data_IF_130692583085
#
_entry.id   IF_130692583085
#
_cell.length_a   1.000
_cell.length_b   1.000
_cell.length_c   1.000
_cell.angle_alpha   90.00
_cell.angle_beta   90.00
_cell.angle_gamma   90.00
#
_symmetry.space_group_name_H-M   'P 1'
#
loop_
_entity.id
_entity.type
_entity.pdbx_description
1 polymer ?
#
# COMPACT_ATOMS: atom_id res chain seq x y z
N UNK A 1 -71.40 -7.16 16.14
CA UNK A 1 -71.54 -7.08 14.58
C UNK A 1 -71.52 -5.75 14.05
N UNK A 2 -70.26 -5.90 13.82
CA UNK A 2 -69.92 -4.77 12.11
C UNK A 2 -69.87 -3.56 12.55
N UNK A 3 -68.89 -2.86 11.59
CA UNK A 3 -68.69 -1.25 11.83
C UNK A 3 -67.07 -0.97 11.80
N UNK A 4 -66.69 -1.13 11.02
CA UNK A 4 -65.95 -1.06 9.46
C UNK A 4 -65.68 1.18 10.49
N UNK A 5 -64.70 1.50 10.16
CA UNK A 5 -63.20 1.60 8.68
C UNK A 5 -62.22 2.32 9.19
N UNK A 6 -61.07 1.97 9.06
CA UNK A 6 -59.84 2.41 9.21
C UNK A 6 -59.42 3.24 7.23
N UNK A 7 -59.39 3.93 7.48
CA UNK A 7 -58.64 4.77 6.12
C UNK A 7 -57.66 5.86 7.01
N UNK A 8 -56.24 5.96 7.02
CA UNK A 8 -54.92 6.13 5.47
C UNK A 8 -55.10 7.35 6.01
N UNK A 9 -53.71 8.20 6.13
CA UNK A 9 -52.61 9.02 5.25
C UNK A 9 -51.13 8.82 6.56
N UNK A 10 -50.49 8.49 5.31
CA UNK A 10 -48.98 9.14 5.41
C UNK A 10 -48.36 10.25 6.08
N UNK A 11 -47.13 10.02 6.90
CA UNK A 11 -46.18 11.18 7.00
C UNK A 11 -44.52 10.49 6.80
N UNK A 12 -44.23 10.24 5.69
CA UNK A 12 -42.51 9.87 5.71
C UNK A 12 -41.92 10.60 6.63
N UNK A 13 -40.99 10.03 7.65
CA UNK A 13 -39.87 10.43 8.26
C UNK A 13 -39.26 9.39 8.47
N UNK A 14 -37.97 8.59 7.80
CA UNK A 14 -36.62 8.61 7.73
C UNK A 14 -35.94 8.36 8.43
N UNK A 15 -35.18 7.35 8.02
CA UNK A 15 -33.94 6.93 8.38
C UNK A 15 -32.86 6.48 10.00
N UNK A 16 -33.14 5.13 9.75
CA UNK A 16 -32.16 4.59 11.18
C UNK A 16 -31.05 4.99 11.17
N UNK A 17 -30.11 5.14 12.78
CA UNK A 17 -28.85 5.42 12.66
C UNK A 17 -28.48 3.87 13.08
N UNK A 18 -28.03 3.21 11.53
CA UNK A 18 -27.11 2.00 11.81
C UNK A 18 -25.89 2.54 12.48
N UNK A 19 -25.90 2.74 13.42
CA UNK A 19 -24.05 2.84 14.15
C UNK A 19 -23.47 0.92 14.46
N UNK A 20 -23.32 0.45 13.33
CA UNK A 20 -22.32 -0.62 13.46
C UNK A 20 -20.63 -0.22 13.44
N UNK A 21 -19.84 -1.13 14.09
CA UNK A 21 -18.13 -0.34 13.95
C UNK A 21 -17.74 -1.32 12.64
N UNK A 22 -18.17 -0.98 11.13
CA UNK A 22 -17.74 -1.71 10.15
C UNK A 22 -16.43 -0.90 9.19
N UNK A 23 -15.83 -0.14 10.52
CA UNK A 23 -14.28 0.17 9.66
C UNK A 23 -13.24 -0.14 10.47
N UNK A 24 -12.94 -1.95 10.08
CA UNK A 24 -12.16 -2.12 9.96
C UNK A 24 -12.18 -3.93 9.13
N UNK A 25 -12.70 -3.83 8.27
CA UNK A 25 -12.39 -4.88 7.35
C UNK A 25 -12.07 -4.23 5.85
N UNK A 26 -12.21 -3.29 5.51
CA UNK A 26 -11.21 -2.81 4.48
C UNK A 26 -10.37 -2.39 4.41
N UNK A 27 -9.76 -2.10 5.88
CA UNK A 27 -8.13 -1.67 5.96
C UNK A 27 -7.31 -3.26 5.98
N UNK A 28 -8.08 -4.54 5.71
CA UNK A 28 -7.48 -5.47 5.53
C UNK A 28 -7.31 -6.39 4.09
N UNK A 29 -8.25 -5.19 3.23
CA UNK A 29 -7.67 -5.79 1.81
C UNK A 29 -6.31 -5.10 1.19
N UNK A 30 -5.97 -4.27 1.80
CA UNK A 30 -4.51 -3.41 1.35
C UNK A 30 -3.60 -3.23 1.89
N UNK A 31 -3.15 -4.22 2.88
CA UNK A 31 -2.04 -5.33 3.26
C UNK A 31 -1.27 -5.38 2.11
N UNK A 32 -0.68 -4.16 1.60
CA UNK A 32 0.64 -4.36 0.52
C UNK A 32 1.74 -4.87 0.95
N UNK A 33 2.38 -4.66 2.17
CA UNK A 33 3.03 -5.87 2.71
C UNK A 33 2.88 -7.35 3.30
N UNK A 34 2.09 -7.71 2.81
CA UNK A 34 1.75 -9.29 2.98
C UNK A 34 2.15 -9.52 1.95
N UNK A 35 2.87 -10.78 2.48
CA UNK A 35 3.72 -11.33 1.26
C UNK A 35 2.98 -12.44 0.29
N UNK A 36 2.11 -12.12 0.00
CA UNK A 36 0.95 -13.14 -0.59
C UNK A 36 1.84 -13.82 -1.90
N UNK A 37 3.09 -13.30 -2.66
CA UNK A 37 3.42 -13.74 -3.96
C UNK A 37 4.58 -15.00 -4.02
N UNK A 38 4.06 -16.09 -4.56
CA UNK A 38 5.77 -16.38 -4.65
C UNK A 38 6.49 -16.16 -5.76
N UNK A 39 7.95 -16.93 -5.80
CA UNK A 39 8.95 -16.47 -6.91
C UNK A 39 8.49 -16.34 -7.85
N UNK A 40 7.92 -17.95 -8.62
CA UNK A 40 7.82 -17.99 -9.95
C UNK A 40 6.42 -16.83 -10.97
N UNK A 41 5.01 -16.62 -9.28
CA UNK A 41 4.27 -15.79 -10.06
C UNK A 41 4.63 -14.04 -9.79
N UNK A 42 5.88 -13.74 -9.01
CA UNK A 42 6.33 -12.40 -8.81
C UNK A 42 7.01 -12.47 -10.44
N UNK A 43 7.83 -13.62 -10.92
CA UNK A 43 8.27 -13.76 -11.99
C UNK A 43 7.52 -13.60 -13.23
N UNK A 44 6.61 -13.86 -13.20
CA UNK A 44 5.79 -14.04 -14.24
C UNK A 44 4.60 -12.54 -14.50
N UNK A 45 4.23 -12.47 -13.72
CA UNK A 45 3.49 -10.76 -13.66
C UNK A 45 4.60 -9.90 -13.96
N UNK A 46 5.96 -9.89 -13.63
CA UNK A 46 6.34 -8.50 -13.95
C UNK A 46 7.31 -8.76 -15.36
N UNK A 47 6.81 -10.25 -15.93
CA UNK A 47 7.61 -10.36 -17.78
C UNK A 47 9.10 -10.05 -16.87
N UNK A 48 9.84 -10.76 -15.89
CA UNK A 48 11.28 -10.99 -15.18
C UNK A 48 11.71 -12.27 -15.21
N UNK A 49 12.89 -12.31 -14.82
CA UNK A 49 13.10 -13.81 -14.74
C UNK A 49 13.59 -13.89 -13.08
N UNK A 50 13.36 -15.43 -12.68
CA UNK A 50 13.55 -15.48 -11.20
C UNK A 50 14.80 -15.34 -10.96
N UNK A 51 16.14 -15.17 -11.96
CA UNK A 51 17.63 -14.57 -11.38
C UNK A 51 17.21 -12.88 -11.24
N UNK A 52 16.49 -12.56 -12.04
CA UNK A 52 16.40 -10.78 -11.82
C UNK A 52 15.84 -10.43 -10.29
N UNK A 53 14.96 -11.47 -9.69
CA UNK A 53 14.78 -11.06 -8.68
C UNK A 53 15.54 -11.43 -7.69
N UNK A 54 16.51 -12.64 -7.89
CA UNK A 54 17.09 -12.76 -6.43
C UNK A 54 18.18 -11.67 -6.48
N UNK A 55 18.71 -11.00 -7.82
CA UNK A 55 19.84 -10.07 -8.13
C UNK A 55 19.56 -8.60 -6.97
N UNK A 56 18.10 -8.81 -7.36
CA UNK A 56 17.10 -7.05 -6.52
C UNK A 56 17.36 -7.33 -4.15
N UNK A 57 17.38 -9.00 -4.55
CA UNK A 57 16.88 -9.26 -3.28
C UNK A 57 18.83 -9.65 -2.51
N UNK A 58 19.88 -9.41 -3.94
CA UNK A 58 21.29 -9.32 -2.77
C UNK A 58 21.73 -8.43 -3.04
N UNK A 59 20.65 -7.38 -4.05
CA UNK A 59 20.90 -5.63 -4.08
C UNK A 59 20.38 -5.38 -2.35
N UNK A 60 19.73 -5.62 -1.96
CA UNK A 60 19.03 -5.23 -0.84
C UNK A 60 17.68 -4.48 -0.89
N UNK A 61 17.24 -4.26 -2.26
CA UNK A 61 15.88 -3.39 -2.75
C UNK A 61 14.87 -4.22 -2.26
N UNK A 62 14.65 -5.50 -2.09
CA UNK A 62 13.35 -5.90 -1.58
C UNK A 62 14.41 -7.47 -0.60
N UNK A 63 13.53 -7.44 0.60
CA UNK A 63 13.50 -8.30 1.39
C UNK A 63 12.29 -9.33 1.39
N UNK A 64 12.56 -10.27 0.82
CA UNK A 64 11.25 -11.12 0.87
C UNK A 64 11.17 -12.13 2.23
N UNK A 65 9.72 -11.98 2.20
CA UNK A 65 10.03 -13.05 3.62
C UNK A 65 10.16 -14.37 3.46
N UNK A 66 10.21 -15.67 3.91
CA UNK A 66 10.25 -16.97 3.53
C UNK A 66 8.79 -17.30 4.48
N UNK A 67 8.64 -18.46 3.73
CA UNK A 67 7.24 -19.38 4.27
C UNK A 67 8.04 -20.21 4.99
N UNK A 68 7.22 -21.11 5.85
CA UNK A 68 7.97 -22.00 6.74
C UNK A 68 8.72 -23.43 5.69
N UNK A 69 8.23 -23.35 4.61
CA UNK A 69 9.19 -24.33 3.56
C UNK A 69 9.79 -23.35 2.85
N UNK A 70 10.55 -22.64 3.54
CA UNK A 70 12.04 -22.02 2.74
C UNK A 70 11.85 -21.01 1.81
N UNK A 71 10.41 -21.01 0.97
CA UNK A 71 10.26 -20.57 -0.49
C UNK A 71 9.96 -18.55 0.03
N UNK A 72 10.33 -18.34 -0.75
CA UNK A 72 10.50 -16.66 -0.77
C UNK A 72 9.10 -16.18 -1.51
N UNK A 73 8.74 -14.89 -0.35
CA UNK A 73 7.21 -14.50 -0.65
C UNK A 73 7.55 -12.94 -0.52
N UNK A 74 7.00 -12.70 -1.51
CA UNK A 74 6.69 -10.95 -2.33
C UNK A 74 5.35 -10.43 -1.59
N UNK A 75 5.84 -9.04 -1.17
CA UNK A 75 4.63 -8.37 -1.32
C UNK A 75 4.03 -7.75 -2.28
N UNK A 76 2.92 -7.02 -2.04
CA UNK A 76 2.81 -6.40 -3.14
C UNK A 76 3.52 -4.74 -3.33
N UNK A 77 3.80 -4.12 -2.55
CA UNK A 77 4.85 -3.25 -2.42
C UNK A 77 6.49 -3.50 -3.09
N UNK A 78 6.81 -4.76 -2.72
CA UNK A 78 8.25 -5.19 -2.96
C UNK A 78 8.16 -5.31 -4.43
N UNK A 79 6.84 -6.04 -5.36
CA UNK A 79 6.71 -6.15 -6.74
C UNK A 79 6.75 -4.62 -7.47
N UNK A 80 5.93 -3.54 -6.96
CA UNK A 80 6.34 -2.35 -7.40
C UNK A 80 7.74 -1.81 -7.18
N UNK A 81 8.21 -2.04 -6.33
CA UNK A 81 10.25 -1.67 -6.09
C UNK A 81 10.85 -2.62 -7.40
N UNK A 82 10.43 -3.74 -7.78
CA UNK A 82 10.72 -4.54 -8.52
C UNK A 82 10.65 -4.25 -10.10
N UNK A 83 9.28 -3.92 -10.44
CA UNK A 83 9.09 -3.24 -11.76
C UNK A 83 9.53 -1.65 -12.07
N UNK A 84 9.95 -0.92 -10.90
CA UNK A 84 10.18 0.63 -11.07
C UNK A 84 11.98 -0.09 -11.34
N UNK A 85 12.94 -1.09 -10.98
CA UNK A 85 14.21 -1.53 -11.26
C UNK A 85 14.24 -2.15 -12.42
N UNK A 86 13.11 -2.73 -12.72
CA UNK A 86 13.24 -3.20 -14.44
C UNK A 86 13.17 -1.87 -15.27
N UNK A 87 12.33 -1.17 -15.44
CA UNK A 87 12.14 0.17 -15.68
C UNK A 87 13.92 0.43 -16.04
N UNK A 88 14.09 0.67 -14.97
CA UNK A 88 15.79 1.69 -15.49
C UNK A 88 16.30 0.82 -15.71
N UNK A 89 16.53 -0.90 -15.94
CA UNK A 89 17.15 -1.69 -16.18
C UNK A 89 17.26 -1.61 -18.06
N UNK A 90 15.55 -1.26 -18.28
CA UNK A 90 15.17 -1.48 -19.75
C UNK A 90 15.93 -0.38 -20.39
N UNK A 91 16.31 0.63 -20.05
CA UNK A 91 16.88 2.16 -20.13
C UNK A 91 17.94 2.03 -20.34
N UNK A 92 18.67 1.07 -19.78
CA UNK A 92 20.22 0.56 -19.74
C UNK A 92 21.35 1.26 -18.12
N UNK A 93 20.65 1.13 -17.13
CA UNK A 93 20.59 1.68 -15.91
C UNK A 93 21.23 0.31 -15.29
N UNK A 94 22.59 0.14 -15.04
CA UNK A 94 22.85 -1.29 -14.27
C UNK A 94 22.35 -1.32 -13.07
N UNK A 95 21.92 -2.23 -12.75
CA UNK A 95 20.94 -2.85 -12.04
C UNK A 95 21.39 -2.47 -10.24
N UNK A 96 22.27 -2.56 -10.54
CA UNK A 96 22.93 -1.99 -8.21
C UNK A 96 22.67 -0.42 -8.64
N UNK A 97 22.86 0.17 -9.73
CA UNK A 97 22.69 1.84 -9.93
C UNK A 97 21.24 2.14 -9.71
N UNK A 98 20.32 1.07 -10.46
CA UNK A 98 19.22 1.19 -10.39
C UNK A 98 18.56 1.29 -8.87
N UNK A 99 18.95 0.29 -8.24
CA UNK A 99 18.80 -0.51 -6.94
C UNK A 99 19.13 0.98 -5.76
N UNK A 100 20.16 1.33 -6.15
CA UNK A 100 20.69 2.66 -5.43
C UNK A 100 19.63 4.15 -5.43
N UNK A 101 19.23 3.76 -6.79
CA UNK A 101 18.48 5.47 -7.43
C UNK A 101 17.38 5.43 -6.41
N UNK A 102 16.96 3.87 -6.71
CA UNK A 102 15.24 3.81 -6.26
C UNK A 102 15.20 3.85 -4.66
N UNK A 103 16.37 3.15 -3.79
CA UNK A 103 16.35 3.28 -2.16
C UNK A 103 16.99 5.28 -2.07
N UNK A 104 17.56 5.69 -2.61
CA UNK A 104 17.89 7.09 -2.09
C UNK A 104 16.27 7.99 -2.59
N UNK A 105 15.57 7.44 -3.18
CA UNK A 105 14.52 8.77 -3.67
C UNK A 105 13.07 8.37 -2.69
N UNK A 106 13.27 7.12 -2.41
CA UNK A 106 12.08 6.49 -0.98
C UNK A 106 13.04 7.21 0.28
N UNK A 107 14.00 7.24 0.53
CA UNK A 107 14.93 8.27 1.23
C UNK A 107 14.62 9.45 1.51
N UNK A 108 14.76 10.23 0.07
CA UNK A 108 14.29 11.46 0.11
C UNK A 108 13.52 12.16 0.34
N UNK A 109 11.78 10.71 -0.56
CA UNK A 109 10.41 11.52 -0.06
C UNK A 109 10.46 11.30 1.21
N UNK A 110 10.20 10.30 2.16
CA UNK A 110 10.22 9.62 3.17
C UNK A 110 10.83 11.28 4.44
N UNK A 111 12.26 11.79 4.35
CA UNK A 111 12.67 12.47 4.69
C UNK A 111 11.90 14.03 4.57
N UNK A 112 11.51 14.37 3.55
CA UNK A 112 10.43 15.51 2.77
C UNK A 112 9.21 15.34 3.78
N UNK A 113 9.11 14.14 3.57
CA UNK A 113 7.44 14.34 4.54
C UNK A 113 7.43 14.28 5.81
N UNK A 114 8.70 13.98 6.67
CA UNK A 114 9.06 14.65 8.28
C UNK A 114 9.46 15.50 8.17
N UNK A 115 10.16 16.30 7.37
CA UNK A 115 10.45 18.23 7.60
C UNK A 115 9.35 18.80 7.09
N UNK A 116 8.50 18.16 6.23
CA UNK A 116 6.71 19.09 6.05
C UNK A 116 6.00 19.14 7.21
N UNK A 117 5.98 17.87 8.38
CA UNK A 117 5.31 17.56 9.22
C UNK A 117 6.14 18.08 10.08
N UNK A 118 7.10 18.37 10.24
CA UNK A 118 8.11 19.51 11.92
C UNK A 118 7.76 20.98 11.22
N UNK A 119 7.75 21.14 9.96
CA UNK A 119 7.20 22.64 9.80
C UNK A 119 6.27 23.30 9.97
N UNK A 120 4.99 22.03 9.99
CA UNK A 120 3.63 22.77 10.26
C UNK A 120 3.33 22.97 12.17
N UNK A 121 4.04 21.51 13.04
CA UNK A 121 3.82 21.80 14.22
C UNK A 121 4.94 23.09 14.80
N UNK A 122 6.40 23.65 14.00
CA UNK A 122 6.94 24.59 14.76
C UNK A 122 6.56 26.03 13.90
N UNK A 123 5.53 25.78 13.55
CA UNK A 123 5.10 27.35 13.26
C UNK A 123 5.11 27.84 14.32
N UNK A 124 5.75 29.08 14.40
CA UNK A 124 5.76 29.83 16.23
C UNK A 124 4.45 30.68 16.11
N UNK A 125 3.54 30.62 17.02
CA UNK A 125 2.61 31.21 17.38
C UNK A 125 2.68 32.74 17.57
N UNK A 126 2.69 33.58 16.33
CA UNK A 126 3.28 34.87 16.76
C UNK A 126 2.09 35.25 18.03
N UNK A 127 2.55 35.65 19.42
CA UNK A 127 1.20 36.44 19.95
C UNK A 127 0.89 37.76 19.58
N UNK A 128 -0.23 38.04 19.52
CA UNK A 128 -0.80 39.48 19.11
C UNK A 128 0.09 40.51 19.97
N UNK A 129 0.26 42.27 19.52
CA UNK A 129 0.52 43.19 20.05
C UNK A 129 -0.55 43.55 20.55
#
# INVERSE_FOLDING_TARGET
>A
MNGTQSIHTDDQHRREPQDGPDDGLEDKFEDEDYPAYSMGRAAEMLGVTPAFLRSLDTARLIVPQRSSGGHRRYSRYQLRLAQRARDLVDQGTALDAACRIIILEDQLAEAQRINAELRRTNTPKTPPK
#
